data_IF_939865475745
#
_entry.id   IF_939865475745
#
_cell.length_a   1.000
_cell.length_b   1.000
_cell.length_c   1.000
_cell.angle_alpha   90.00
_cell.angle_beta   90.00
_cell.angle_gamma   90.00
#
_symmetry.space_group_name_H-M   'P 1'
#
loop_
_entity.id
_entity.type
_entity.pdbx_description
1 polymer ?
#
# COMPACT_ATOMS: atom_id res chain seq x y z
N UNK A 1 -33.27 -0.54 17.74
CA UNK A 1 -32.36 0.10 16.88
C UNK A 1 -32.39 -0.43 15.60
N UNK A 2 -32.79 0.33 14.54
CA UNK A 2 -32.67 -0.13 13.36
C UNK A 2 -31.40 -0.84 12.58
N UNK A 3 -31.09 -1.87 12.23
CA UNK A 3 -29.87 -2.83 12.08
C UNK A 3 -29.63 -1.81 10.46
N UNK A 4 -28.54 -1.10 10.65
CA UNK A 4 -28.31 -0.30 9.17
C UNK A 4 -28.30 -1.12 8.21
N UNK A 5 -28.53 -0.58 6.70
CA UNK A 5 -28.17 -1.81 5.44
C UNK A 5 -26.93 -1.63 5.66
N UNK A 6 -26.64 -2.50 5.13
CA UNK A 6 -25.48 -3.51 4.74
C UNK A 6 -24.49 -2.08 3.91
N UNK A 7 -23.65 -1.48 3.98
CA UNK A 7 -22.97 -0.44 3.34
C UNK A 7 -22.50 -1.44 2.08
N UNK A 8 -22.73 -0.88 0.64
CA UNK A 8 -21.67 -1.56 -0.52
C UNK A 8 -20.11 -1.73 -0.70
N UNK A 9 -20.30 -2.68 -1.06
CA UNK A 9 -18.24 -2.55 -1.47
C UNK A 9 -18.11 -1.78 -2.41
N UNK A 10 -18.43 -1.20 -3.36
CA UNK A 10 -18.26 -0.91 -4.47
C UNK A 10 -17.19 0.39 -4.45
N UNK A 11 -17.00 1.65 -4.02
CA UNK A 11 -16.35 2.35 -3.68
C UNK A 11 -14.94 2.06 -3.03
N UNK A 12 -15.06 1.37 -1.89
CA UNK A 12 -13.89 0.48 -1.64
C UNK A 12 -13.36 -0.24 -2.93
N UNK A 13 -13.81 -1.22 -3.24
CA UNK A 13 -13.29 -2.32 -4.41
C UNK A 13 -13.08 -0.98 -5.32
N UNK A 14 -13.35 -0.12 -6.23
CA UNK A 14 -12.81 1.08 -7.19
C UNK A 14 -11.74 1.55 -6.90
N UNK A 15 -11.65 1.91 -5.25
CA UNK A 15 -10.19 2.44 -4.62
C UNK A 15 -9.33 1.23 -4.44
N UNK A 16 -8.92 -0.15 -4.46
CA UNK A 16 -8.41 -0.85 -4.42
C UNK A 16 -8.43 -1.44 -5.92
N UNK A 17 -9.00 -1.20 -6.46
CA UNK A 17 -8.86 -1.51 -7.92
C UNK A 17 -7.56 -0.31 -8.86
N UNK A 18 -7.59 0.93 -8.54
CA UNK A 18 -6.66 1.93 -8.59
C UNK A 18 -5.75 1.78 -7.55
N UNK A 19 -5.50 0.96 -6.54
CA UNK A 19 -4.59 0.58 -5.68
C UNK A 19 -3.58 0.06 -6.26
N UNK A 20 -4.21 -1.61 -6.93
CA UNK A 20 -3.56 -2.08 -7.75
C UNK A 20 -2.95 -1.42 -9.38
N UNK A 21 -3.57 -0.93 -9.66
CA UNK A 21 -3.05 0.09 -10.71
C UNK A 21 -2.23 0.74 -10.56
N UNK A 22 -2.25 1.75 -9.47
CA UNK A 22 -0.73 2.72 -9.13
C UNK A 22 0.84 1.57 -8.76
N UNK A 23 0.32 0.53 -8.48
CA UNK A 23 1.33 -0.63 -8.01
C UNK A 23 2.08 -1.01 -9.06
N UNK A 24 0.99 -1.48 -10.31
CA UNK A 24 1.37 -2.23 -11.92
C UNK A 24 2.30 -0.78 -12.55
N UNK A 25 1.58 0.23 -12.60
CA UNK A 25 2.04 1.43 -13.42
C UNK A 25 3.51 1.70 -12.51
N UNK A 26 3.71 1.72 -11.11
CA UNK A 26 4.88 2.05 -10.33
C UNK A 26 6.06 0.73 -10.72
N UNK A 27 5.57 -0.22 -10.81
CA UNK A 27 6.58 -0.98 -10.92
C UNK A 27 7.03 -1.39 -12.48
N UNK A 28 6.39 -0.71 -13.60
CA UNK A 28 6.28 -1.32 -14.85
C UNK A 28 7.20 -0.01 -15.17
N UNK A 29 7.10 1.48 -14.64
CA UNK A 29 7.24 2.39 -15.18
C UNK A 29 8.78 2.41 -14.46
N UNK A 30 8.96 2.63 -13.11
CA UNK A 30 9.97 2.10 -12.31
C UNK A 30 11.02 1.49 -12.86
N UNK A 31 10.94 -0.19 -13.42
CA UNK A 31 11.49 -0.63 -14.03
C UNK A 31 11.80 -0.19 -15.23
N UNK A 32 10.95 0.27 -16.32
CA UNK A 32 11.05 0.90 -17.96
C UNK A 32 12.43 1.99 -17.45
N UNK A 33 12.27 2.85 -16.38
CA UNK A 33 12.83 3.54 -16.54
C UNK A 33 14.36 3.56 -16.06
N UNK A 34 14.71 2.14 -15.05
CA UNK A 34 15.94 1.87 -14.92
C UNK A 34 16.88 1.46 -15.90
N UNK A 35 16.71 1.61 -17.12
CA UNK A 35 17.23 1.73 -18.47
C UNK A 35 17.96 2.99 -19.20
N UNK A 36 17.32 3.84 -18.46
CA UNK A 36 16.89 5.46 -19.31
C UNK A 36 17.66 6.53 -17.85
N UNK A 37 16.77 6.60 -17.11
CA UNK A 37 17.47 7.43 -16.26
C UNK A 37 17.01 7.00 -14.17
N UNK A 38 18.05 6.36 -14.05
CA UNK A 38 18.15 5.93 -12.55
C UNK A 38 17.49 6.57 -11.02
N UNK A 39 17.46 7.90 -11.63
CA UNK A 39 16.81 8.78 -10.34
C UNK A 39 15.36 9.27 -10.83
N UNK A 40 15.24 9.47 -11.90
CA UNK A 40 13.62 9.35 -12.36
C UNK A 40 12.86 7.77 -12.52
N UNK A 41 13.63 6.79 -12.50
CA UNK A 41 12.70 5.39 -12.23
C UNK A 41 12.61 5.15 -10.68
N UNK A 42 13.55 5.61 -9.63
CA UNK A 42 12.94 5.58 -8.41
C UNK A 42 12.46 6.80 -7.96
N UNK A 43 11.64 7.71 -8.39
CA UNK A 43 11.22 9.27 -8.52
C UNK A 43 9.98 8.36 -8.22
N UNK A 44 9.94 8.03 -10.07
CA UNK A 44 8.20 7.72 -9.96
C UNK A 44 8.11 6.44 -9.10
N UNK A 45 8.80 5.22 -8.97
CA UNK A 45 8.23 4.24 -8.09
C UNK A 45 8.23 4.64 -6.74
N UNK A 46 8.49 5.66 -6.21
CA UNK A 46 8.46 6.17 -4.78
C UNK A 46 7.17 6.81 -4.33
N UNK A 47 6.66 7.23 -5.52
CA UNK A 47 5.26 8.28 -5.92
C UNK A 47 4.35 7.56 -5.90
N UNK A 48 4.70 6.80 -7.02
CA UNK A 48 3.39 5.52 -6.94
C UNK A 48 2.80 4.05 -6.03
N UNK A 49 4.53 3.90 -5.84
CA UNK A 49 4.21 2.50 -4.71
C UNK A 49 3.69 3.30 -3.43
N UNK A 50 4.78 3.89 -3.30
CA UNK A 50 4.50 4.50 -1.61
C UNK A 50 3.11 5.78 -1.46
N UNK A 51 3.39 6.88 -2.22
CA UNK A 51 2.66 7.76 -2.04
C UNK A 51 1.34 7.93 -2.56
N UNK A 52 0.93 7.29 -3.81
CA UNK A 52 -0.23 7.21 -4.44
C UNK A 52 -1.38 5.96 -3.64
N UNK A 53 -0.66 5.17 -3.62
CA UNK A 53 -0.77 3.45 -2.52
C UNK A 53 -1.18 4.07 -0.96
N UNK A 54 -0.36 4.83 -0.92
CA UNK A 54 -0.84 5.46 0.98
C UNK A 54 -1.78 5.84 0.84
N UNK A 55 -2.01 7.39 0.04
CA UNK A 55 -3.31 7.89 -0.37
C UNK A 55 -4.52 7.02 -0.29
N UNK A 56 -4.67 6.62 -1.43
CA UNK A 56 -5.83 5.53 -1.92
C UNK A 56 -6.35 4.53 -0.51
N UNK A 57 -4.49 3.94 0.12
CA UNK A 57 -5.44 2.89 1.44
C UNK A 57 -5.65 3.94 2.54
N UNK A 58 -5.39 5.64 2.89
CA UNK A 58 -5.67 6.17 3.78
C UNK A 58 -7.61 6.26 3.19
N UNK A 59 -7.68 6.58 2.23
CA UNK A 59 -9.18 6.88 2.01
C UNK A 59 -9.70 5.68 2.07
N UNK A 60 -9.88 4.63 1.75
CA UNK A 60 -10.17 3.15 2.30
C UNK A 60 -10.57 2.75 3.59
N UNK A 61 -9.26 3.21 4.31
CA UNK A 61 -9.53 2.53 5.55
C UNK A 61 -9.82 3.80 6.72
N UNK A 62 -10.03 4.96 6.14
CA UNK A 62 -10.39 5.70 7.06
C UNK A 62 -11.89 6.65 6.87
N UNK A 63 -11.86 6.74 5.25
CA UNK A 63 -12.64 7.70 5.00
C UNK A 63 -13.56 6.93 4.45
N UNK A 64 -13.63 5.41 3.58
CA UNK A 64 -14.90 4.92 3.24
C UNK A 64 -15.08 3.25 3.80
N UNK A 65 -14.31 3.82 5.22
CA UNK A 65 -14.39 2.26 6.15
C UNK A 65 -15.44 1.28 5.90
N UNK A 66 -16.47 1.95 6.06
CA UNK A 66 -17.75 0.94 5.89
C UNK A 66 -17.64 0.20 4.56
N UNK A 67 -17.50 0.89 3.60
CA UNK A 67 -17.79 -0.02 2.41
C UNK A 67 -16.42 -0.99 1.82
N UNK A 68 -14.78 -1.14 3.23
CA UNK A 68 -14.06 -1.33 3.14
C UNK A 68 -14.28 -2.65 3.65
N UNK A 69 -14.79 -2.61 4.68
CA UNK A 69 -15.16 -3.75 5.73
C UNK A 69 -16.20 -4.36 5.34
N UNK A 70 -17.49 -4.54 4.14
CA UNK A 70 -18.00 -4.88 3.62
C UNK A 70 -17.27 -5.41 1.96
N UNK A 71 -16.21 -4.59 2.02
CA UNK A 71 -15.77 -5.62 1.03
C UNK A 71 -14.28 -6.92 1.16
N UNK A 72 -13.65 -6.49 2.58
CA UNK A 72 -13.31 -7.44 3.10
C UNK A 72 -13.84 -8.23 3.57
N UNK A 73 -15.51 -8.43 3.79
CA UNK A 73 -16.11 -9.54 4.53
C UNK A 73 -15.80 -9.31 5.76
N UNK A 74 -15.57 -8.31 6.77
CA UNK A 74 -15.49 -7.90 7.97
C UNK A 74 -16.37 -7.08 8.61
N UNK A 75 -16.52 -6.84 9.96
CA UNK A 75 -17.07 -6.04 10.24
C UNK A 75 -16.60 -5.58 12.01
N UNK A 76 -16.27 -4.76 12.43
CA UNK A 76 -16.08 -4.11 13.68
C UNK A 76 -16.84 -2.84 14.20
N UNK A 77 -17.40 -3.44 15.27
CA UNK A 77 -18.33 -2.35 15.99
C UNK A 77 -17.52 -0.77 16.21
N UNK A 78 -15.94 -1.17 16.50
CA UNK A 78 -15.37 -0.04 16.81
C UNK A 78 -13.75 0.63 15.38
N UNK A 79 -14.25 1.30 14.39
CA UNK A 79 -13.40 1.42 13.00
C UNK A 79 -12.06 2.23 13.62
N UNK A 80 -11.86 2.27 14.64
CA UNK A 80 -10.70 3.29 15.37
C UNK A 80 -9.14 2.55 15.13
N UNK A 81 -9.08 1.43 14.95
CA UNK A 81 -8.15 0.83 14.63
C UNK A 81 -7.74 0.41 13.16
N UNK A 82 -8.82 0.79 12.17
CA UNK A 82 -9.35 0.42 10.56
C UNK A 82 -8.51 2.10 10.36
N UNK A 83 -8.87 2.77 11.14
CA UNK A 83 -8.67 4.63 10.63
C UNK A 83 -7.36 4.76 11.05
N UNK A 84 -6.65 4.10 12.24
CA UNK A 84 -5.57 4.40 12.73
C UNK A 84 -4.42 4.10 11.84
N UNK A 85 -4.75 2.72 11.20
CA UNK A 85 -4.00 1.82 9.91
C UNK A 85 -4.02 3.02 8.64
N UNK A 86 -5.11 3.68 8.28
CA UNK A 86 -5.04 4.60 7.46
C UNK A 86 -4.49 5.70 7.31
N UNK A 87 -4.37 6.45 8.90
CA UNK A 87 -3.73 7.47 8.77
C UNK A 87 -1.95 7.57 9.06
N UNK A 88 -1.76 6.39 9.20
CA UNK A 88 -0.17 5.45 8.71
C UNK A 88 -0.12 5.55 7.22
N UNK A 89 -1.16 5.03 7.15
CA UNK A 89 -0.23 5.06 5.33
C UNK A 89 -0.59 6.77 4.88
N UNK A 90 -1.54 7.25 5.04
CA UNK A 90 -1.32 8.51 4.49
C UNK A 90 0.17 9.45 5.31
N UNK A 91 0.48 9.48 6.49
CA UNK A 91 1.44 10.03 7.20
C UNK A 91 2.62 9.31 6.08
N UNK A 92 2.35 8.10 5.84
CA UNK A 92 4.26 7.52 4.96
C UNK A 92 3.90 7.97 3.29
N UNK A 93 2.87 8.30 2.79
CA UNK A 93 2.40 8.30 1.21
C UNK A 93 2.80 9.90 0.87
N UNK A 94 2.55 10.76 2.22
CA UNK A 94 2.19 12.15 2.18
C UNK A 94 3.99 12.56 2.26
N UNK A 95 4.88 11.98 2.87
CA UNK A 95 6.15 12.21 3.56
C UNK A 95 6.98 11.61 2.05
N UNK A 96 6.48 10.70 1.36
CA UNK A 96 7.31 10.15 0.27
C UNK A 96 6.73 11.02 -1.04
N UNK A 97 5.35 11.53 -1.08
CA UNK A 97 5.54 12.49 -2.19
C UNK A 97 6.31 14.07 -2.07
N UNK A 98 6.18 14.31 -0.37
CA UNK A 98 6.62 15.42 -0.59
C UNK A 98 8.49 15.09 -0.79
N UNK A 99 9.51 14.49 -0.34
CA UNK A 99 10.27 13.52 -0.44
C UNK A 99 10.56 13.67 -2.12
N UNK A 100 9.60 13.01 -3.10
CA UNK A 100 9.68 13.27 -4.40
C UNK A 100 9.63 14.44 -5.22
N UNK A 101 8.78 15.34 -4.54
CA UNK A 101 7.93 16.84 -5.12
C UNK A 101 9.16 17.33 -4.88
N UNK A 102 10.02 17.72 -4.16
CA UNK A 102 10.75 18.58 -2.95
C UNK A 102 12.43 17.88 -3.99
N UNK A 103 12.40 16.68 -4.10
CA UNK A 103 13.81 16.32 -4.21
C UNK A 103 14.58 16.68 -3.29
N UNK A 104 14.21 15.76 -2.29
CA UNK A 104 15.02 15.48 -1.10
C UNK A 104 16.28 13.98 -1.46
N UNK A 105 16.21 13.74 -2.85
CA UNK A 105 17.18 12.67 -3.11
C UNK A 105 16.97 11.25 -2.55
N UNK A 106 17.91 10.32 -3.26
CA UNK A 106 17.74 8.73 -3.46
C UNK A 106 17.56 8.16 -1.86
N UNK A 107 18.14 8.62 -0.93
CA UNK A 107 18.17 8.32 0.47
C UNK A 107 16.99 8.32 1.09
N UNK A 108 16.27 9.40 0.58
CA UNK A 108 14.76 9.96 1.01
C UNK A 108 14.20 8.94 0.44
N UNK A 109 13.90 8.55 -0.77
CA UNK A 109 13.32 8.05 -1.18
C UNK A 109 13.55 6.37 -0.77
N UNK A 110 14.84 5.77 -0.47
CA UNK A 110 15.02 4.56 -0.38
C UNK A 110 14.27 4.29 1.32
N UNK A 111 14.57 5.31 2.61
CA UNK A 111 13.89 4.81 3.89
C UNK A 111 12.40 5.19 3.26
N UNK A 112 12.03 5.89 2.26
CA UNK A 112 10.44 5.64 2.29
C UNK A 112 9.58 4.63 1.81
N UNK A 113 10.69 3.80 0.83
CA UNK A 113 10.38 2.23 0.42
C UNK A 113 10.49 1.43 1.93
N UNK A 114 11.39 1.40 2.51
CA UNK A 114 11.87 0.74 3.62
C UNK A 114 10.46 0.86 4.47
N UNK A 115 10.45 2.40 5.31
CA UNK A 115 9.60 2.49 6.24
C UNK A 115 8.09 1.97 5.79
N UNK A 116 7.84 1.82 4.23
CA UNK A 116 6.48 1.40 4.14
C UNK A 116 6.52 -0.19 3.54
N UNK A 117 7.35 -0.99 3.27
CA UNK A 117 7.64 -2.31 3.60
C UNK A 117 8.07 -2.73 4.42
N UNK A 118 8.06 -1.88 5.99
CA UNK A 118 8.36 -2.27 7.63
C UNK A 118 6.75 -2.77 7.60
N UNK A 119 6.27 -1.40 7.41
CA UNK A 119 5.30 -1.55 8.13
C UNK A 119 3.70 -2.36 7.05
N UNK A 120 4.08 -2.42 6.10
CA UNK A 120 3.23 -3.70 5.45
C UNK A 120 4.18 -5.00 5.67
N UNK A 121 4.76 -5.38 6.35
CA UNK A 121 5.66 -6.70 7.26
C UNK A 121 4.65 -6.95 8.33
N UNK A 122 3.77 -5.69 9.13
CA UNK A 122 2.70 -6.04 9.61
C UNK A 122 1.95 -6.88 9.28
N UNK A 123 1.35 -6.20 8.27
CA UNK A 123 0.36 -6.64 7.65
C UNK A 123 0.37 -7.96 6.79
N UNK A 124 1.43 -8.32 6.32
CA UNK A 124 2.04 -10.03 5.60
C UNK A 124 1.84 -10.95 6.45
N UNK A 125 2.52 -10.53 8.31
CA UNK A 125 2.33 -11.37 9.22
C UNK A 125 0.82 -11.51 9.55
N UNK A 126 0.09 -10.88 9.39
CA UNK A 126 -1.41 -10.82 9.63
C UNK A 126 -2.09 -11.50 8.95
N UNK A 127 -1.61 -11.44 7.31
CA UNK A 127 -2.17 -12.52 6.59
C UNK A 127 -1.71 -13.95 6.55
N UNK A 128 -0.55 -14.12 7.00
CA UNK A 128 0.19 -15.20 7.16
C UNK A 128 -0.76 -16.10 7.97
N UNK A 129 -0.65 -15.30 9.43
CA UNK A 129 -1.91 -16.13 10.64
C UNK A 129 -3.28 -16.05 10.13
N UNK A 130 -3.59 -15.40 9.57
CA UNK A 130 -5.15 -15.69 9.38
C UNK A 130 -5.05 -16.76 8.28
N UNK A 131 -4.31 -16.87 7.18
CA UNK A 131 -4.34 -18.11 6.45
C UNK A 131 -3.86 -19.52 7.68
N UNK A 132 -2.68 -19.34 8.09
CA UNK A 132 -2.44 -20.34 8.89
C UNK A 132 -3.61 -21.18 10.16
N UNK A 133 -4.48 -20.10 10.39
CA UNK A 133 -5.83 -20.38 11.41
C UNK A 133 -6.80 -20.81 10.09
N UNK A 134 -6.95 -20.32 9.27
CA UNK A 134 -8.17 -21.39 8.51
C UNK A 134 -7.87 -20.99 6.92
N UNK A 135 -7.05 -22.07 6.35
CA UNK A 135 -6.45 -21.62 5.09
C UNK A 135 -7.72 -22.28 3.89
N UNK A 136 -7.60 -20.87 3.25
CA UNK A 136 -8.86 -20.72 1.68
C UNK A 136 -7.58 -20.26 0.42
N UNK A 137 -8.68 -20.41 -0.49
CA UNK A 137 -7.68 -19.54 -1.49
C UNK A 137 -7.78 -18.03 -1.60
N UNK A 138 -8.51 -17.36 -1.28
CA UNK A 138 -8.83 -16.06 -0.60
C UNK A 138 -7.16 -15.58 0.34
N UNK A 139 -6.98 -16.83 1.27
CA UNK A 139 -6.05 -16.23 2.20
C UNK A 139 -4.92 -16.51 1.30
N UNK A 140 -4.68 -17.53 0.65
CA UNK A 140 -3.43 -17.91 -0.20
C UNK A 140 -2.80 -16.16 -1.43
N UNK A 141 -3.85 -16.40 -2.04
CA UNK A 141 -3.96 -14.69 -2.71
C UNK A 141 -3.59 -13.41 -1.91
N UNK A 142 -3.93 -13.12 -0.43
CA UNK A 142 -3.43 -12.14 0.13
C UNK A 142 -2.39 -12.08 0.79
N UNK A 143 -1.72 -13.26 1.11
CA UNK A 143 -0.40 -13.67 1.37
C UNK A 143 0.74 -12.90 0.35
N UNK A 144 -0.19 -13.77 -0.53
CA UNK A 144 0.95 -13.49 -2.03
C UNK A 144 1.34 -12.41 -2.50
N UNK A 145 0.28 -11.42 -2.47
CA UNK A 145 0.03 -10.01 -3.10
C UNK A 145 0.78 -9.12 -1.87
N UNK A 146 0.54 -9.35 -0.63
CA UNK A 146 1.25 -8.52 0.38
C UNK A 146 2.71 -8.97 0.24
N UNK A 147 3.35 -10.67 0.30
CA UNK A 147 4.72 -10.81 0.23
C UNK A 147 5.26 -10.16 -1.17
N UNK A 148 4.46 -10.12 -2.38
CA UNK A 148 4.81 -9.96 -3.28
C UNK A 148 5.51 -8.06 -3.75
N UNK A 149 3.98 -7.08 -2.67
CA UNK A 149 4.47 -6.05 -2.54
C UNK A 149 5.45 -5.54 -1.71
N UNK A 150 5.76 -5.89 -0.81
CA UNK A 150 6.77 -6.63 0.13
C UNK A 150 8.15 -5.95 -0.26
N UNK A 151 8.26 -7.35 -1.09
CA UNK A 151 9.56 -7.75 -2.05
C UNK A 151 10.08 -6.37 -3.09
N UNK A 152 9.05 -6.10 -3.16
CA UNK A 152 9.12 -4.94 -4.77
C UNK A 152 9.90 -3.86 -3.89
N UNK A 153 9.11 -3.44 -2.59
CA UNK A 153 9.23 -1.77 -1.77
C UNK A 153 10.95 -1.98 -1.55
N UNK A 154 10.89 -3.60 -1.08
CA UNK A 154 12.30 -3.49 -0.03
C UNK A 154 13.40 -4.08 -1.66
N UNK A 155 13.10 -3.84 -2.80
CA UNK A 155 13.95 -4.47 -3.82
C UNK A 155 14.45 -2.57 -4.66
N UNK A 156 13.04 -2.21 -4.22
CA UNK A 156 13.24 -0.75 -5.21
C UNK A 156 13.51 0.60 -4.19
N UNK A 157 13.88 0.27 -2.71
CA UNK A 157 14.50 0.74 -1.46
C UNK A 157 15.87 0.14 -2.08
N UNK A 158 16.46 -1.04 -1.28
CA UNK A 158 17.89 -1.48 -1.80
C UNK A 158 18.50 -0.70 -3.44
N UNK A 159 17.55 -1.27 -4.59
CA UNK A 159 18.14 -0.15 -5.56
C UNK A 159 18.76 1.38 -5.56
N UNK A 160 17.50 2.21 -4.62
CA UNK A 160 17.67 3.45 -4.67
C UNK A 160 18.86 3.58 -3.27
N UNK A 161 19.37 3.11 -2.74
CA UNK A 161 20.72 3.03 -1.82
C UNK A 161 22.04 2.69 -2.64
N UNK A 162 21.43 1.65 -3.25
CA UNK A 162 22.77 1.18 -4.10
C UNK A 162 23.46 1.92 -5.46
N UNK A 163 22.39 2.34 -6.18
CA UNK A 163 22.53 2.98 -7.76
C UNK A 163 22.98 4.23 -7.66
N UNK A 164 24.11 4.69 -6.47
CA UNK A 164 25.10 5.57 -6.61
C UNK A 164 25.99 5.85 -8.20
#
# INVERSE_FOLDING_TARGET
>A
MHPADPASPAVASRLFAATILATMAGVFLGIFFLFIDTDLAVRIAVVLLVGVVGVLSWLRHTVYYRSDQARMGWSQEHPQFQMEVGYANLAIGLVALAAAGLSWGRLAYAISFFTYGLYLCGALAIHICGYRANPSSRGKKSVLNSAFFVVVLFGFGAFALLSD
#
